data_IF_824223206250
#
_entry.id   IF_824223206250
#
_cell.length_a   1.000
_cell.length_b   1.000
_cell.length_c   1.000
_cell.angle_alpha   90.00
_cell.angle_beta   90.00
_cell.angle_gamma   90.00
#
_symmetry.space_group_name_H-M   'P 1'
#
loop_
_entity.id
_entity.type
_entity.pdbx_description
1 polymer ?
#
# COMPACT_ATOMS: atom_id res chain seq x y z
N UNK A 1 6.40 10.69 -5.39
CA UNK A 1 5.55 10.04 -6.10
C UNK A 1 4.62 11.18 -6.67
N UNK A 2 3.85 11.24 -7.53
CA UNK A 2 3.25 12.21 -8.00
C UNK A 2 1.62 11.38 -7.93
N UNK A 3 0.42 12.40 -7.63
CA UNK A 3 -0.82 11.78 -7.48
C UNK A 3 -1.28 10.25 -8.64
N UNK A 4 -0.98 10.59 -9.82
CA UNK A 4 -1.15 9.45 -11.10
C UNK A 4 -0.10 8.26 -10.34
N UNK A 5 0.79 8.28 -9.99
CA UNK A 5 1.94 7.46 -9.42
C UNK A 5 1.35 6.80 -8.55
N UNK A 6 0.81 7.63 -7.77
CA UNK A 6 0.19 6.90 -6.18
C UNK A 6 -0.68 6.16 -6.18
N UNK A 7 -1.70 6.48 -7.34
CA UNK A 7 -3.08 5.83 -7.46
C UNK A 7 -2.53 4.57 -8.44
N UNK A 8 -1.83 4.48 -9.37
CA UNK A 8 -1.34 3.26 -9.88
C UNK A 8 -1.01 2.17 -8.71
N UNK A 9 0.22 3.15 -8.30
CA UNK A 9 0.63 1.85 -6.81
C UNK A 9 0.06 1.50 -5.65
N UNK A 10 -1.52 2.19 -5.72
CA UNK A 10 -2.41 1.89 -5.22
C UNK A 10 -3.39 0.69 -5.66
N UNK A 11 -3.63 0.53 -6.28
CA UNK A 11 -3.93 -0.23 -7.55
C UNK A 11 -3.23 -1.24 -7.31
N UNK A 12 -1.96 -1.67 -7.57
CA UNK A 12 -1.12 -2.55 -7.47
C UNK A 12 -1.21 -3.24 -6.12
N UNK A 13 -1.02 -2.39 -4.98
CA UNK A 13 -1.29 -3.32 -3.88
C UNK A 13 -2.59 -3.93 -3.51
N UNK A 14 -3.55 -3.22 -4.19
CA UNK A 14 -5.23 -4.16 -4.29
C UNK A 14 -5.25 -5.17 -4.91
N UNK A 15 -4.29 -5.52 -6.29
CA UNK A 15 -4.36 -6.82 -6.75
C UNK A 15 -3.23 -7.58 -6.01
N UNK A 16 -2.38 -7.08 -5.52
CA UNK A 16 -1.53 -8.23 -4.65
C UNK A 16 -2.35 -8.70 -3.66
N UNK A 17 -2.53 -7.77 -3.10
CA UNK A 17 -3.68 -7.98 -1.97
C UNK A 17 -4.92 -9.22 -2.06
N UNK A 18 -5.72 -8.90 -3.24
CA UNK A 18 -6.41 -9.92 -3.60
C UNK A 18 -5.89 -11.32 -4.32
N UNK A 19 -4.48 -10.83 -4.93
CA UNK A 19 -3.59 -12.20 -5.24
C UNK A 19 -3.52 -13.24 -3.92
N UNK A 20 -3.17 -12.96 -3.53
CA UNK A 20 -2.63 -13.64 -1.98
C UNK A 20 -3.97 -14.14 -0.69
N UNK A 21 -4.65 -13.21 -1.09
CA UNK A 21 -5.93 -13.70 -0.19
C UNK A 21 -6.64 -14.91 -1.25
N UNK A 22 -6.89 -14.55 -2.62
CA UNK A 22 -7.72 -16.01 -3.60
C UNK A 22 -6.38 -16.97 -3.65
N UNK A 23 -5.55 -16.88 -3.12
CA UNK A 23 -4.38 -17.96 -3.78
C UNK A 23 -3.52 -18.15 -1.88
N UNK A 24 -4.15 -18.16 -1.02
CA UNK A 24 -3.81 -17.95 0.53
C UNK A 24 -3.53 -19.67 0.53
N UNK A 25 -4.34 -20.50 0.38
CA UNK A 25 -4.02 -21.91 0.71
C UNK A 25 -3.20 -22.78 0.04
N UNK A 26 -3.25 -22.23 -1.68
CA UNK A 26 -2.08 -22.65 -2.56
C UNK A 26 -0.84 -22.15 -2.49
N UNK A 27 -0.37 -21.08 -1.68
CA UNK A 27 0.72 -20.91 -1.80
C UNK A 27 1.74 -21.32 -0.33
N UNK A 28 3.07 -21.69 -0.96
CA UNK A 28 3.94 -22.29 0.41
C UNK A 28 3.64 -20.90 1.18
N UNK A 29 4.42 -21.16 2.63
CA UNK A 29 4.14 -20.66 3.87
C UNK A 29 4.98 -19.39 3.52
N UNK A 30 6.48 -19.44 3.17
CA UNK A 30 7.50 -18.58 2.80
C UNK A 30 6.78 -17.48 1.54
N UNK A 31 6.42 -17.89 0.57
CA UNK A 31 6.06 -17.15 -0.42
C UNK A 31 4.63 -16.40 0.19
N UNK A 32 4.19 -16.80 1.28
CA UNK A 32 2.74 -16.10 1.84
C UNK A 32 3.28 -14.92 2.31
N UNK A 33 4.17 -15.12 3.51
CA UNK A 33 4.93 -14.53 4.35
C UNK A 33 5.78 -13.27 3.31
N UNK A 34 7.03 -13.64 2.48
CA UNK A 34 7.10 -12.88 1.56
C UNK A 34 5.79 -11.79 0.71
N UNK A 35 5.27 -12.44 0.81
CA UNK A 35 4.13 -11.21 -0.33
C UNK A 35 3.38 -10.27 0.50
N UNK A 36 3.27 -11.01 1.43
CA UNK A 36 2.33 -10.15 2.67
C UNK A 36 3.22 -9.04 3.18
N UNK A 37 4.74 -9.06 3.70
CA UNK A 37 5.61 -8.43 3.74
C UNK A 37 5.89 -6.78 2.37
N UNK A 38 5.70 -7.76 0.94
CA UNK A 38 5.83 -6.77 -0.06
C UNK A 38 4.82 -5.87 0.15
N UNK A 39 2.80 -6.62 -0.07
CA UNK A 39 2.39 -5.43 0.14
C UNK A 39 2.10 -4.63 1.54
N UNK A 40 3.21 -4.95 2.76
CA UNK A 40 3.26 -3.91 3.63
C UNK A 40 4.10 -2.53 3.51
N UNK A 41 5.11 -3.03 2.78
CA UNK A 41 6.35 -1.90 2.13
C UNK A 41 5.50 -1.32 1.50
N UNK A 42 4.81 -1.43 0.05
CA UNK A 42 4.03 -1.23 -0.59
C UNK A 42 2.95 0.02 0.54
N UNK A 43 2.66 -0.02 0.70
CA UNK A 43 1.56 0.29 2.13
C UNK A 43 2.03 1.71 2.77
N UNK A 44 3.11 1.18 3.26
CA UNK A 44 4.28 1.86 4.21
C UNK A 44 4.62 3.70 2.93
N UNK A 45 4.74 2.91 1.67
CA UNK A 45 5.38 3.68 0.78
C UNK A 45 4.34 5.01 0.69
N UNK A 46 2.75 4.68 0.62
CA UNK A 46 1.96 4.98 0.37
C UNK A 46 1.37 6.06 1.59
N UNK A 47 1.32 5.31 2.46
CA UNK A 47 1.15 6.31 3.83
C UNK A 47 1.88 7.11 4.00
N UNK A 48 3.29 7.10 3.57
CA UNK A 48 4.29 8.01 3.58
C UNK A 48 4.32 9.24 2.40
N UNK A 49 3.63 9.19 1.82
CA UNK A 49 3.54 9.74 0.43
C UNK A 49 2.33 10.89 0.95
N UNK A 50 1.12 10.25 1.36
CA UNK A 50 -0.09 10.73 1.98
C UNK A 50 0.05 11.74 2.64
N UNK A 51 1.04 11.49 3.94
CA UNK A 51 1.44 12.21 4.70
C UNK A 51 2.26 13.29 4.50
N UNK A 52 2.79 12.96 3.72
CA UNK A 52 4.02 14.61 2.88
C UNK A 52 2.72 15.36 1.91
N UNK A 53 1.84 14.74 1.62
CA UNK A 53 0.83 15.77 0.99
C UNK A 53 0.09 16.23 1.69
N UNK A 54 -0.29 15.93 2.74
CA UNK A 54 -1.68 16.38 3.81
C UNK A 54 -0.54 17.96 4.12
N UNK A 55 0.74 17.49 4.56
CA UNK A 55 1.56 18.54 4.96
C UNK A 55 2.29 19.58 4.12
N UNK A 56 1.65 19.36 2.67
CA UNK A 56 2.23 20.33 1.74
C UNK A 56 0.77 21.16 1.12
N UNK A 57 -0.84 20.59 1.55
CA UNK A 57 -1.64 21.37 1.60
C UNK A 57 -2.35 21.57 2.28
N UNK A 58 -1.11 22.09 3.82
CA UNK A 58 -1.35 23.17 4.80
C UNK A 58 -1.74 22.28 6.32
N UNK A 59 -2.06 21.35 6.34
CA UNK A 59 -2.38 20.27 7.34
C UNK A 59 -3.54 20.78 8.21
N UNK A 60 -4.65 20.72 7.56
CA UNK A 60 -6.10 21.14 7.29
C UNK A 60 -7.01 20.33 8.28
N UNK A 61 -6.53 18.59 7.96
CA UNK A 61 -6.83 17.63 8.86
C UNK A 61 -6.22 17.56 10.53
N UNK A 62 -5.34 18.17 11.14
CA UNK A 62 -5.47 17.97 12.31
C UNK A 62 -6.55 17.47 12.89
N UNK A 63 -7.07 16.14 13.31
CA UNK A 63 -8.33 15.51 13.94
C UNK A 63 -8.17 16.57 15.13
N UNK A 64 -9.12 17.36 15.64
CA UNK A 64 -9.49 17.41 16.71
C UNK A 64 -9.87 16.45 17.78
#
# INVERSE_FOLDING_TARGET
MTLQEISITSERLHHLIQAVAENYYQLEDGQRFSLINLAYDISADIETWMNAEEERDGGTTKRN
#
